data_IF_549597482591
#
_entry.id   IF_549597482591
#
_cell.length_a   1.000
_cell.length_b   1.000
_cell.length_c   1.000
_cell.angle_alpha   90.00
_cell.angle_beta   90.00
_cell.angle_gamma   90.00
#
_symmetry.space_group_name_H-M   'P 1'
#
loop_
_entity.id
_entity.type
_entity.pdbx_description
1 polymer ?
#
# COMPACT_ATOMS: atom_id res chain seq x y z
N UNK A 1 10.22 -14.97 -3.96
CA UNK A 1 9.46 -14.59 -5.50
C UNK A 1 9.71 -13.01 -5.25
N UNK A 2 10.35 -12.26 -6.06
CA UNK A 2 9.64 -10.84 -6.32
C UNK A 2 8.54 -10.71 -6.23
N UNK A 3 8.35 -8.84 -5.24
CA UNK A 3 7.08 -8.58 -4.96
C UNK A 3 6.68 -7.47 -6.01
N UNK A 4 5.40 -7.44 -6.24
CA UNK A 4 5.06 -6.40 -6.88
C UNK A 4 5.41 -4.99 -7.09
N UNK A 5 5.67 -4.63 -6.10
CA UNK A 5 6.90 -3.17 -6.28
C UNK A 5 7.73 -3.43 -7.08
N UNK A 6 8.80 -4.10 -6.66
CA UNK A 6 10.01 -4.77 -7.61
C UNK A 6 9.88 -5.13 -8.87
N UNK A 7 8.72 -5.84 -9.16
CA UNK A 7 8.38 -6.07 -10.63
C UNK A 7 8.13 -4.63 -11.47
N UNK A 8 6.93 -3.60 -10.76
CA UNK A 8 6.63 -2.47 -11.54
C UNK A 8 8.08 -1.67 -11.51
N UNK A 9 8.82 -1.91 -10.70
CA UNK A 9 9.79 -0.96 -10.63
C UNK A 9 10.61 -1.27 -12.39
N UNK A 10 11.52 -2.69 -12.22
CA UNK A 10 12.09 -3.57 -13.11
C UNK A 10 11.24 -2.93 -14.51
N UNK A 11 10.18 -3.52 -15.13
CA UNK A 11 9.44 -3.29 -15.91
C UNK A 11 9.49 -2.05 -16.26
N UNK A 12 9.00 -0.95 -15.56
CA UNK A 12 9.60 0.27 -16.10
C UNK A 12 11.10 1.06 -16.44
N UNK A 13 12.26 0.69 -15.45
CA UNK A 13 13.24 0.64 -16.05
C UNK A 13 13.92 0.32 -17.66
N UNK A 14 13.29 -1.51 -17.76
CA UNK A 14 13.33 -2.11 -18.81
C UNK A 14 12.85 -1.69 -20.01
N UNK A 15 11.20 -0.91 -19.86
CA UNK A 15 10.79 -0.59 -20.84
C UNK A 15 11.55 1.22 -21.46
N UNK A 16 11.83 2.11 -20.49
CA UNK A 16 11.89 3.41 -20.92
C UNK A 16 14.19 3.46 -21.11
N UNK A 17 14.78 1.94 -21.02
CA UNK A 17 16.50 1.94 -20.67
C UNK A 17 16.45 3.23 -19.69
N UNK A 18 16.00 3.02 -18.38
CA UNK A 18 16.28 3.84 -17.56
C UNK A 18 16.93 3.02 -16.24
N UNK A 19 17.82 3.69 -16.08
CA UNK A 19 18.55 3.76 -14.25
C UNK A 19 17.93 3.50 -13.18
N UNK A 20 18.50 3.11 -11.97
CA UNK A 20 17.85 3.73 -10.41
C UNK A 20 18.29 5.40 -10.67
N UNK A 21 19.21 6.07 -10.90
CA UNK A 21 19.52 7.43 -10.94
C UNK A 21 18.29 8.39 -11.49
N UNK A 22 18.48 7.33 -13.10
CA UNK A 22 16.87 8.48 -13.71
C UNK A 22 15.41 8.44 -12.67
N UNK A 23 15.24 7.34 -12.12
CA UNK A 23 14.28 7.03 -11.50
C UNK A 23 14.14 8.29 -10.42
N UNK A 24 15.13 7.79 -9.54
CA UNK A 24 15.53 9.01 -8.56
C UNK A 24 15.39 10.84 -8.78
N UNK A 25 16.65 10.91 -9.95
CA UNK A 25 15.96 12.20 -10.24
C UNK A 25 14.58 13.17 -10.57
N UNK A 26 14.14 12.38 -11.60
CA UNK A 26 12.79 12.46 -12.20
C UNK A 26 12.03 12.59 -11.00
N UNK A 27 12.01 11.88 -9.76
CA UNK A 27 11.32 11.61 -8.83
C UNK A 27 11.36 12.53 -7.58
N UNK A 28 12.95 12.98 -7.74
CA UNK A 28 13.50 13.75 -6.29
C UNK A 28 13.71 12.84 -5.01
N UNK A 29 13.76 12.06 -5.29
CA UNK A 29 14.42 11.07 -4.27
C UNK A 29 15.71 10.54 -4.22
N UNK A 30 16.44 10.03 -3.35
CA UNK A 30 17.64 9.00 -3.34
C UNK A 30 17.95 8.06 -4.44
N UNK A 31 18.80 7.76 -4.64
CA UNK A 31 19.32 6.26 -5.62
C UNK A 31 18.95 5.22 -4.65
N UNK A 32 19.68 5.41 -3.62
CA UNK A 32 19.56 4.60 -2.63
C UNK A 32 18.14 4.14 -2.45
N UNK A 33 17.29 4.96 -1.95
CA UNK A 33 15.85 4.61 -2.24
C UNK A 33 15.17 3.97 -2.74
N UNK A 34 15.47 4.25 -4.45
CA UNK A 34 14.76 3.06 -5.12
C UNK A 34 15.33 2.13 -5.24
N UNK A 35 17.11 1.96 -5.12
CA UNK A 35 17.65 0.88 -5.17
C UNK A 35 16.81 -0.03 -3.95
N UNK A 36 16.68 0.38 -2.70
CA UNK A 36 16.23 -0.40 -1.73
C UNK A 36 14.79 -1.18 -2.19
N UNK A 37 14.05 -0.17 -2.70
CA UNK A 37 12.26 -0.50 -2.81
C UNK A 37 12.70 -1.36 -4.50
N UNK A 38 13.87 -1.56 -5.03
CA UNK A 38 13.43 -2.16 -6.24
C UNK A 38 14.30 -3.72 -5.85
N UNK A 39 15.14 -3.61 -4.68
CA UNK A 39 15.98 -4.89 -4.30
C UNK A 39 15.22 -6.11 -3.17
N UNK A 40 14.47 -4.90 -2.20
CA UNK A 40 13.82 -5.88 -1.20
C UNK A 40 12.58 -6.37 -1.46
N UNK A 41 12.47 -7.83 -0.78
CA UNK A 41 11.69 -8.44 -1.23
C UNK A 41 10.51 -8.57 0.05
N UNK A 42 10.65 -8.26 0.93
CA UNK A 42 9.76 -7.57 1.65
C UNK A 42 10.53 -6.10 2.57
N UNK A 43 9.54 -5.30 2.40
CA UNK A 43 9.57 -4.06 3.37
C UNK A 43 9.71 -4.09 4.66
N UNK A 44 10.47 -3.79 5.75
CA UNK A 44 10.37 -3.97 7.12
C UNK A 44 8.85 -2.61 7.66
N UNK A 45 8.55 -1.94 7.19
CA UNK A 45 7.67 -0.76 7.31
C UNK A 45 7.47 0.03 5.84
N UNK A 46 6.14 0.01 6.03
CA UNK A 46 5.59 0.93 4.72
C UNK A 46 6.31 2.02 4.77
N UNK A 47 7.34 2.69 3.55
CA UNK A 47 7.77 3.99 2.93
C UNK A 47 6.90 5.23 3.61
N UNK A 48 7.05 6.01 3.43
CA UNK A 48 6.70 7.79 3.52
C UNK A 48 5.62 8.02 2.58
N UNK A 49 4.94 8.36 2.43
CA UNK A 49 3.87 9.16 1.55
C UNK A 49 4.59 10.00 0.19
N UNK A 50 5.75 10.86 0.75
CA UNK A 50 6.53 11.50 0.32
C UNK A 50 7.53 10.69 -0.98
N UNK A 51 8.31 9.75 -0.09
CA UNK A 51 8.63 8.83 -0.89
C UNK A 51 8.14 7.77 -1.97
N UNK A 52 6.99 7.37 -2.05
CA UNK A 52 6.11 6.80 -2.52
C UNK A 52 5.38 7.60 -3.96
N UNK A 53 5.17 8.94 -3.87
CA UNK A 53 5.22 9.74 -4.71
C UNK A 53 6.25 10.42 -5.38
N UNK A 54 7.52 10.25 -4.97
CA UNK A 54 8.94 10.36 -5.91
C UNK A 54 8.97 9.45 -6.84
N UNK A 55 8.93 8.19 -6.05
CA UNK A 55 8.90 6.96 -6.71
C UNK A 55 7.97 6.93 -8.24
N UNK A 56 6.84 7.51 -8.09
CA UNK A 56 5.88 7.29 -8.81
C UNK A 56 5.76 8.59 -9.81
N UNK A 57 6.13 9.30 -9.29
CA UNK A 57 6.74 10.24 -10.27
C UNK A 57 8.21 10.09 -10.85
N UNK A 58 9.16 9.31 -10.46
CA UNK A 58 10.21 8.91 -11.49
C UNK A 58 9.61 8.27 -12.27
N UNK A 59 8.95 6.80 -11.97
CA UNK A 59 8.73 5.64 -12.92
C UNK A 59 7.60 6.38 -13.59
N UNK A 60 7.00 7.89 -13.61
CA UNK A 60 5.86 8.12 -14.95
C UNK A 60 4.56 7.03 -15.10
N UNK A 61 4.19 6.93 -13.31
CA UNK A 61 2.58 5.89 -13.43
C UNK A 61 2.45 6.60 -12.29
N UNK A 62 0.59 6.36 -11.61
CA UNK A 62 -0.13 6.95 -11.04
C UNK A 62 0.16 6.65 -9.43
N UNK A 63 0.07 7.06 -8.34
CA UNK A 63 0.46 7.21 -6.99
C UNK A 63 -0.17 5.61 -6.71
N UNK A 64 -1.61 5.41 -6.97
CA UNK A 64 -2.83 4.59 -5.95
C UNK A 64 -1.66 3.15 -6.08
N UNK A 65 -1.38 2.72 -7.61
CA UNK A 65 -1.05 1.53 -7.68
C UNK A 65 0.51 0.81 -7.30
N UNK A 66 1.56 2.02 -6.82
CA UNK A 66 2.70 2.40 -5.70
C UNK A 66 2.09 1.62 -4.75
N UNK A 67 1.53 2.66 -3.88
CA UNK A 67 1.09 2.33 -2.78
C UNK A 67 0.35 1.02 -2.47
N UNK A 68 -0.43 -0.18 -3.08
CA UNK A 68 -0.47 -1.03 -2.78
C UNK A 68 0.82 -1.88 -3.03
N UNK A 69 1.38 -1.89 -4.11
CA UNK A 69 2.63 -2.50 -4.22
C UNK A 69 3.28 -2.46 -3.01
N UNK A 70 3.80 -1.13 -2.32
CA UNK A 70 4.79 -1.15 -1.14
C UNK A 70 3.84 -1.40 0.18
N UNK A 71 2.24 -1.31 0.06
CA UNK A 71 2.10 -1.69 1.18
C UNK A 71 1.69 -3.82 1.17
N UNK A 72 1.48 -4.78 0.17
CA UNK A 72 1.87 -5.06 0.14
C UNK A 72 3.47 -6.22 0.53
N UNK A 73 3.85 -5.63 -0.17
CA UNK A 73 5.65 -5.65 -0.22
C UNK A 73 5.91 -5.41 1.50
N UNK A 74 5.46 -4.74 2.40
CA UNK A 74 5.41 -4.13 4.47
C UNK A 74 4.58 -5.46 4.22
N UNK A 75 4.18 -5.68 4.13
CA UNK A 75 3.02 -7.27 5.07
C UNK A 75 1.51 -6.37 5.14
N UNK A 76 1.04 -5.11 4.89
CA UNK A 76 -0.10 -4.70 5.26
C UNK A 76 -1.47 -4.76 4.04
N UNK A 77 -0.83 -5.40 3.12
CA UNK A 77 -2.30 -6.35 2.50
C UNK A 77 -2.54 -7.15 3.44
N UNK A 78 -3.27 -7.01 4.66
CA UNK A 78 -4.57 -7.37 5.69
C UNK A 78 -5.82 -6.34 5.52
N UNK A 79 -4.79 -4.85 5.15
CA UNK A 79 -5.79 -4.03 5.63
C UNK A 79 -6.30 -3.26 3.97
N UNK A 80 -5.51 -3.73 2.63
CA UNK A 80 -5.76 -3.34 1.52
C UNK A 80 -6.32 -3.79 0.07
N UNK A 81 -6.44 -5.27 1.09
CA UNK A 81 -6.81 -6.70 -0.26
C UNK A 81 -8.35 -6.75 0.24
N UNK A 82 -8.93 -6.54 0.93
CA UNK A 82 -10.55 -6.29 1.17
C UNK A 82 -11.05 -5.05 0.82
N UNK A 83 -10.79 -4.91 -0.59
CA UNK A 83 -11.69 -3.71 -1.48
C UNK A 83 -12.06 -4.42 -2.85
N UNK A 84 -12.75 -5.35 -2.73
CA UNK A 84 -14.30 -5.51 -3.35
C UNK A 84 -14.78 -4.44 -2.77
N UNK A 85 -15.04 -3.42 -2.31
CA UNK A 85 -16.06 -1.96 -2.67
C UNK A 85 -16.52 -2.27 -3.22
N UNK A 86 -17.49 -2.87 -3.55
CA UNK A 86 -18.65 -3.16 -3.02
C UNK A 86 -19.46 -4.89 -3.30
N UNK A 87 -18.70 -6.24 -2.87
CA UNK A 87 -19.46 -7.12 -3.67
C UNK A 87 -20.62 -7.94 -2.80
N UNK A 88 -19.93 -7.25 -1.41
CA UNK A 88 -21.28 -7.73 -0.75
C UNK A 88 -22.23 -6.49 -0.13
N UNK A 89 -22.93 -6.24 -0.16
CA UNK A 89 -23.24 -4.58 0.24
C UNK A 89 -23.67 -4.52 1.40
N UNK A 90 -23.64 -5.72 2.70
CA UNK A 90 -23.56 -5.49 4.16
C UNK A 90 -22.46 -4.94 4.30
N UNK A 91 -21.21 -5.20 3.78
CA UNK A 91 -19.85 -4.63 4.52
C UNK A 91 -20.13 -3.24 3.55
N UNK A 92 -20.49 -2.90 2.55
CA UNK A 92 -20.36 -1.48 1.84
C UNK A 92 -21.23 -0.25 2.96
N UNK A 93 -22.48 -0.78 3.11
CA UNK A 93 -23.06 -0.04 4.35
C UNK A 93 -22.46 0.23 5.74
N UNK A 94 -22.14 -0.88 6.01
CA UNK A 94 -21.13 -0.55 7.60
C UNK A 94 -19.92 0.56 7.29
N UNK A 95 -18.61 0.54 6.30
CA UNK A 95 -18.38 0.77 5.59
C UNK A 95 -18.57 2.60 5.66
N UNK A 96 -19.81 2.91 4.95
CA UNK A 96 -20.22 3.96 4.76
C UNK A 96 -21.07 5.25 6.21
N UNK A 97 -21.40 3.87 6.78
CA UNK A 97 -21.85 4.07 8.44
C UNK A 97 -21.01 4.95 9.18
N UNK A 98 -19.90 3.99 9.48
CA UNK A 98 -18.32 4.22 10.44
C UNK A 98 -17.84 5.51 9.83
N UNK A 99 -17.89 5.79 8.50
CA UNK A 99 -17.25 7.18 8.24
C UNK A 99 -17.93 8.37 8.73
N UNK A 100 -19.58 8.57 9.19
CA UNK A 100 -20.29 9.17 9.94
C UNK A 100 -20.02 9.53 11.24
N UNK A 101 -19.49 8.35 11.66
CA UNK A 101 -19.34 8.39 13.22
C UNK A 101 -18.42 9.52 13.86
N UNK A 102 -18.42 9.88 15.19
CA UNK A 102 -17.25 10.55 15.68
C UNK A 102 -16.10 9.99 16.00
N UNK A 103 -15.03 10.82 16.24
CA UNK A 103 -13.87 10.05 16.43
C UNK A 103 -14.33 9.21 18.15
N UNK A 104 -15.04 9.39 19.04
CA UNK A 104 -14.98 8.02 20.08
C UNK A 104 -15.89 7.27 19.73
N UNK A 105 -17.29 7.82 19.32
CA UNK A 105 -17.80 6.17 18.57
C UNK A 105 -17.09 5.53 17.29
N UNK A 106 -16.10 6.08 16.58
CA UNK A 106 -15.19 4.89 15.76
C UNK A 106 -14.52 3.98 16.77
N UNK A 107 -13.62 4.48 17.94
CA UNK A 107 -13.18 4.23 18.94
C UNK A 107 -13.98 2.93 19.81
N UNK A 108 -14.93 2.92 19.97
CA UNK A 108 -16.20 1.71 20.40
C UNK A 108 -16.24 0.78 19.59
N UNK A 109 -16.64 1.35 17.87
CA UNK A 109 -16.78 0.17 17.03
C UNK A 109 -15.73 -0.80 16.96
N UNK A 110 -14.63 0.18 16.68
CA UNK A 110 -13.16 -0.46 16.48
C UNK A 110 -13.05 -1.77 17.54
N UNK A 111 -12.96 -1.22 19.07
CA UNK A 111 -12.91 -2.24 19.83
C UNK A 111 -13.97 -3.87 19.84
N UNK A 112 -15.18 -3.96 19.45
CA UNK A 112 -16.01 -4.57 19.36
C UNK A 112 -16.10 -5.60 18.15
N UNK A 113 -15.08 -4.70 17.30
CA UNK A 113 -14.65 -5.60 15.92
C UNK A 113 -13.63 -5.75 16.17
N UNK A 114 -12.77 -5.55 17.17
CA UNK A 114 -11.32 -6.51 17.17
C UNK A 114 -12.30 -7.95 18.14
N UNK A 115 -12.96 -7.50 19.24
CA UNK A 115 -14.09 -8.72 20.03
C UNK A 115 -13.68 -9.97 19.12
N UNK A 116 -14.73 -9.34 18.11
CA UNK A 116 -15.68 -10.21 17.11
C UNK A 116 -14.49 -11.43 16.32
N UNK A 117 -13.55 -10.28 16.16
CA UNK A 117 -12.66 -11.34 15.68
C UNK A 117 -11.69 -12.12 16.30
N UNK A 118 -11.47 -12.10 17.73
CA UNK A 118 -10.52 -12.87 18.71
C UNK A 118 -11.83 -13.97 18.91
N UNK A 119 -12.89 -13.53 18.58
CA UNK A 119 -13.59 -15.05 19.15
C UNK A 119 -14.10 -15.93 18.04
N UNK A 120 -13.97 -15.48 17.27
CA UNK A 120 -13.86 -16.39 16.01
C UNK A 120 -12.91 -17.36 15.43
N UNK A 121 -11.52 -16.75 15.99
CA UNK A 121 -10.23 -17.58 16.38
C UNK A 121 -10.31 -18.51 17.23
N UNK A 122 -10.52 -18.45 18.17
CA UNK A 122 -11.50 -19.27 19.71
C UNK A 122 -11.84 -20.21 18.97
N UNK A 123 -12.56 -20.71 17.59
CA UNK A 123 -13.94 -21.42 17.55
C UNK A 123 -13.56 -22.83 16.12
#
# INVERSE_FOLDING_TARGET
MPNTLQEMIKHKLDQNGWSYSDVARRGGISRSTVHHLATSARLAQMPQQTTLEGLAKGLGIPLPPVQRAAAEAAGVNFYLHDAPEAADPEVAILIASVHKLSPTDRRHVAVLVESLLRADQTR
#
